data_IF_868566468966
#
_entry.id   IF_868566468966
#
_cell.length_a   1.000
_cell.length_b   1.000
_cell.length_c   1.000
_cell.angle_alpha   90.00
_cell.angle_beta   90.00
_cell.angle_gamma   90.00
#
_symmetry.space_group_name_H-M   'P 1'
#
loop_
_entity.id
_entity.type
_entity.pdbx_description
1 polymer ?
#
# COMPACT_ATOMS: atom_id res chain seq x y z
N UNK A 1 -1.14 15.18 -3.12
CA UNK A 1 -0.32 14.52 -3.06
C UNK A 1 -0.50 13.27 -3.70
N UNK A 2 1.02 12.33 -3.36
CA UNK A 2 0.96 10.84 -4.49
C UNK A 2 0.86 9.97 -2.84
N UNK A 3 -0.34 9.21 -3.46
CA UNK A 3 -0.44 7.94 -2.42
C UNK A 3 -0.10 6.46 -3.01
N UNK A 4 0.29 5.50 -2.40
CA UNK A 4 0.27 4.13 -3.00
C UNK A 4 -0.93 3.29 -1.80
N UNK A 5 -1.95 3.01 -2.74
CA UNK A 5 -2.70 1.60 -2.23
C UNK A 5 -2.19 0.26 -2.53
N UNK A 6 -2.09 -0.30 -1.79
CA UNK A 6 -1.51 -1.93 -2.18
C UNK A 6 -3.07 -2.64 -1.95
N UNK A 7 -2.82 -4.11 -2.33
CA UNK A 7 -3.85 -4.99 -2.84
C UNK A 7 -4.87 -4.40 -3.25
N UNK A 8 -5.08 -3.27 -4.33
CA UNK A 8 -6.35 -2.48 -5.14
C UNK A 8 -7.65 -3.83 -5.25
N UNK A 9 -7.23 -5.25 -5.89
CA UNK A 9 -8.30 -5.89 -5.42
C UNK A 9 -9.24 -6.03 -4.52
N UNK A 10 -8.48 -5.78 -3.52
CA UNK A 10 -9.43 -5.85 -2.32
C UNK A 10 -10.31 -5.31 -2.74
N UNK A 11 -12.03 -5.80 -1.00
CA UNK A 11 -12.87 -4.96 -1.48
C UNK A 11 -13.08 -3.76 -1.02
N UNK A 12 -12.14 -2.84 -0.08
CA UNK A 12 -12.26 -1.90 0.44
C UNK A 12 -11.22 -0.63 -0.41
N UNK A 13 -10.73 -1.13 -1.71
CA UNK A 13 -9.95 -0.89 -2.44
C UNK A 13 -10.87 0.54 -3.48
N UNK A 14 -11.78 -0.22 -3.64
CA UNK A 14 -12.45 1.08 -4.77
C UNK A 14 -13.33 2.20 -4.31
N UNK A 15 -13.61 1.98 -2.40
CA UNK A 15 -14.26 3.24 -1.39
C UNK A 15 -12.42 4.23 -1.33
N UNK A 16 -11.83 3.40 -1.11
CA UNK A 16 -10.42 4.29 -0.47
C UNK A 16 -9.70 5.16 -1.99
N UNK A 17 -9.83 4.84 -3.02
CA UNK A 17 -9.56 5.62 -4.41
C UNK A 17 -10.58 6.21 -4.71
N UNK A 18 -12.15 6.21 -4.69
CA UNK A 18 -12.73 7.59 -4.99
C UNK A 18 -12.73 8.68 -3.75
N UNK A 19 -12.37 8.12 -2.39
CA UNK A 19 -12.39 8.96 -1.54
C UNK A 19 -10.95 10.05 -1.70
N UNK A 20 -9.75 9.33 -2.03
CA UNK A 20 -8.67 9.85 -2.30
C UNK A 20 -8.10 10.83 -3.27
N UNK A 21 -9.45 10.82 -4.86
CA UNK A 21 -9.56 11.24 -5.70
C UNK A 21 -10.56 12.75 -5.42
N UNK A 22 -11.40 12.10 -4.38
CA UNK A 22 -12.11 13.17 -4.17
C UNK A 22 -11.17 14.75 -3.32
N UNK A 23 -10.83 13.91 -2.41
CA UNK A 23 -9.47 15.49 -2.01
C UNK A 23 -8.25 15.75 -2.37
N UNK A 24 -8.30 15.57 -4.07
CA UNK A 24 -7.12 15.90 -4.68
C UNK A 24 -6.21 15.03 -4.85
N UNK A 25 -5.78 13.64 -4.36
CA UNK A 25 -4.97 13.10 -4.21
C UNK A 25 -4.44 12.00 -5.60
N UNK A 26 -3.57 12.18 -5.99
CA UNK A 26 -3.41 10.91 -6.90
C UNK A 26 -3.17 9.27 -6.21
N UNK A 27 -3.31 8.38 -6.95
CA UNK A 27 -3.81 7.79 -6.63
C UNK A 27 -2.63 6.18 -7.15
N UNK A 28 -1.53 5.78 -6.53
CA UNK A 28 -0.66 4.80 -7.28
C UNK A 28 -0.73 3.65 -6.54
N UNK A 29 -1.76 2.23 -7.59
CA UNK A 29 -2.12 1.71 -7.08
C UNK A 29 -1.25 0.61 -7.56
N UNK A 30 -1.10 -0.82 -6.55
CA UNK A 30 -0.55 -2.09 -6.70
C UNK A 30 -1.12 -3.26 -6.50
N UNK A 31 -1.79 -4.25 -6.96
CA UNK A 31 -1.84 -5.75 -6.66
C UNK A 31 -0.69 -6.84 -7.31
N UNK A 32 -1.00 -8.22 -6.63
CA UNK A 32 -0.36 -9.29 -7.45
C UNK A 32 -0.92 -9.95 -8.44
N UNK A 33 -1.94 -9.11 -8.80
CA UNK A 33 -2.81 -9.72 -10.03
C UNK A 33 -2.46 -8.58 -11.19
N UNK A 34 -2.59 -9.11 -12.58
CA UNK A 34 -2.53 -7.93 -13.79
C UNK A 34 -3.42 -7.03 -13.31
N UNK A 35 -3.17 -5.94 -14.09
CA UNK A 35 -3.97 -4.70 -14.79
C UNK A 35 -5.52 -5.43 -14.71
N UNK A 36 -5.38 -6.24 -15.83
CA UNK A 36 -6.75 -6.49 -16.59
C UNK A 36 -7.77 -7.28 -15.44
N UNK A 37 -7.07 -8.13 -14.88
CA UNK A 37 -7.65 -8.55 -13.60
C UNK A 37 -8.84 -7.95 -12.64
N UNK A 38 -8.48 -6.71 -12.30
CA UNK A 38 -9.04 -5.93 -11.66
C UNK A 38 -9.76 -4.74 -12.16
N UNK A 39 -11.41 -4.16 -12.30
CA UNK A 39 -11.89 -3.03 -12.55
C UNK A 39 -10.97 -1.93 -11.92
N UNK A 40 -11.00 -1.82 -10.46
CA UNK A 40 -10.38 -1.00 -9.60
C UNK A 40 -8.79 -0.62 -10.07
N UNK A 41 -8.06 -1.64 -10.81
CA UNK A 41 -6.91 -0.86 -11.57
C UNK A 41 -7.06 0.41 -12.08
N UNK A 42 -8.20 0.06 -13.29
CA UNK A 42 -8.10 1.37 -14.28
C UNK A 42 -8.55 2.71 -13.76
N UNK A 43 -9.21 2.62 -12.14
CA UNK A 43 -9.26 3.69 -11.73
C UNK A 43 -8.06 4.71 -11.17
N UNK A 44 -6.65 3.88 -10.87
CA UNK A 44 -5.15 4.09 -10.15
C UNK A 44 -4.82 5.31 -11.43
N UNK A 45 -3.98 6.66 -11.20
CA UNK A 45 -3.49 7.17 -11.70
C UNK A 45 -2.19 6.15 -12.41
N UNK A 46 -1.64 5.81 -11.42
CA UNK A 46 -0.79 4.81 -12.09
C UNK A 46 -0.89 3.14 -11.43
N UNK A 47 -1.21 2.14 -12.14
CA UNK A 47 -0.74 0.63 -11.48
C UNK A 47 0.49 0.25 -12.21
N UNK A 48 1.43 -0.87 -10.99
CA UNK A 48 2.09 -1.69 -11.15
C UNK A 48 2.17 -2.87 -10.63
N UNK A 49 1.82 -3.64 -11.37
CA UNK A 49 1.67 -5.35 -10.67
C UNK A 49 2.74 -5.66 -9.39
N UNK A 50 2.66 -6.03 -8.23
CA UNK A 50 3.18 -6.16 -6.85
C UNK A 50 3.77 -7.91 -6.90
N UNK A 51 4.90 -8.24 -6.13
CA UNK A 51 5.16 -9.20 -5.95
C UNK A 51 4.44 -9.54 -4.74
N UNK A 52 4.04 -10.82 -4.07
CA UNK A 52 3.78 -11.50 -2.87
C UNK A 52 4.10 -10.75 -1.57
N UNK A 53 3.23 -10.26 -0.73
CA UNK A 53 3.89 -9.53 0.52
C UNK A 53 5.40 -10.31 0.66
N UNK A 54 4.76 -11.96 1.07
CA UNK A 54 5.90 -12.84 1.52
C UNK A 54 7.25 -12.85 1.12
N UNK A 55 7.68 -12.20 -0.25
CA UNK A 55 8.46 -12.22 -1.20
C UNK A 55 10.10 -11.16 -0.55
N UNK A 56 10.93 -11.80 -0.83
CA UNK A 56 11.80 -10.72 -0.18
C UNK A 56 12.43 -9.35 -1.12
N UNK A 57 11.50 -9.19 -2.46
CA UNK A 57 11.40 -8.59 -3.41
C UNK A 57 10.02 -7.18 -3.36
N UNK A 58 9.57 -7.31 -2.32
CA UNK A 58 8.20 -6.89 -2.00
C UNK A 58 8.63 -5.49 -1.44
N UNK A 59 9.29 -5.31 -0.37
CA UNK A 59 9.84 -3.90 0.20
C UNK A 59 10.36 -2.93 -0.82
N UNK A 60 11.77 -3.59 -1.29
CA UNK A 60 12.05 -2.81 -2.69
C UNK A 60 11.36 -2.41 -3.64
N UNK A 61 10.22 -3.42 -3.65
CA UNK A 61 9.42 -2.66 -5.06
C UNK A 61 8.68 -1.70 -4.56
N UNK A 62 8.55 -1.84 -3.29
CA UNK A 62 7.30 -0.40 -2.90
C UNK A 62 8.50 1.12 -2.45
N UNK A 63 9.75 0.59 -2.36
CA UNK A 63 10.51 2.04 -1.82
C UNK A 63 10.78 2.31 -3.28
N UNK A 64 11.15 1.40 -4.17
CA UNK A 64 11.20 2.09 -5.54
C UNK A 64 10.10 2.57 -6.43
N UNK A 65 9.05 2.23 -6.05
CA UNK A 65 7.72 2.45 -6.62
C UNK A 65 7.53 4.03 -6.33
N UNK A 66 7.37 4.02 -5.21
CA UNK A 66 7.48 5.21 -3.95
C UNK A 66 8.47 6.31 -4.47
N UNK A 67 9.66 6.26 -4.67
CA UNK A 67 10.81 6.83 -5.09
C UNK A 67 10.19 8.10 -6.65
N UNK A 68 9.98 6.78 -7.30
CA UNK A 68 9.84 6.97 -9.16
C UNK A 68 8.20 7.91 -9.05
N UNK A 69 7.77 7.82 -8.01
CA UNK A 69 6.28 8.57 -7.93
C UNK A 69 6.30 9.61 -7.15
N UNK A 70 6.98 10.12 -6.13
CA UNK A 70 7.29 10.88 -5.32
C UNK A 70 6.08 11.24 -4.18
N UNK A 71 5.84 9.57 -3.85
CA UNK A 71 5.32 9.36 -2.90
C UNK A 71 6.02 9.37 -1.41
N UNK A 72 4.52 10.04 -0.51
CA UNK A 72 4.86 10.20 1.34
C UNK A 72 4.13 9.30 1.84
N UNK A 73 2.91 8.75 1.16
CA UNK A 73 2.15 7.66 2.18
C UNK A 73 1.74 6.32 1.08
N UNK A 74 2.10 5.46 1.90
CA UNK A 74 1.62 4.17 1.73
C UNK A 74 0.40 3.15 2.65
N UNK A 75 -0.26 2.97 1.59
CA UNK A 75 -1.81 2.64 2.53
C UNK A 75 -1.98 0.73 2.30
N UNK A 76 -1.45 0.52 3.32
CA UNK A 76 -1.77 -1.10 2.85
C UNK A 76 -2.93 -1.70 3.12
N UNK A 77 -3.71 -2.24 2.44
CA UNK A 77 -5.20 -2.76 2.58
C UNK A 77 -5.71 -4.20 2.91
N UNK A 78 -4.18 -5.01 3.39
CA UNK A 78 -4.72 -6.82 3.59
C UNK A 78 -3.47 -6.25 5.57
N UNK A 79 -4.09 -7.54 5.60
CA UNK A 79 -3.26 -7.97 7.22
C UNK A 79 -1.66 -8.53 7.01
N UNK A 80 -1.72 -9.14 5.65
CA UNK A 80 -0.47 -9.80 4.99
C UNK A 80 0.54 -9.11 4.82
N UNK A 81 0.29 -7.76 4.12
CA UNK A 81 1.15 -6.66 3.91
C UNK A 81 1.23 -5.54 5.36
N UNK A 82 0.32 -5.25 5.87
CA UNK A 82 0.37 -4.60 7.20
C UNK A 82 1.92 -5.51 8.22
N UNK A 83 1.65 -6.74 8.11
CA UNK A 83 2.12 -7.30 9.15
C UNK A 83 4.00 -7.33 8.54
N UNK A 84 3.78 -7.55 7.04
CA UNK A 84 4.90 -7.29 5.99
C UNK A 84 6.03 -6.20 6.42
N UNK A 85 5.23 -4.90 6.44
CA UNK A 85 5.58 -3.48 6.33
C UNK A 85 5.70 -2.91 7.84
N UNK A 86 5.60 -3.45 8.93
CA UNK A 86 5.61 -3.66 10.52
C UNK A 86 6.80 -3.92 10.43
N UNK A 87 7.45 -4.80 9.77
CA UNK A 87 9.05 -5.62 10.28
C UNK A 87 9.93 -4.08 9.69
N UNK A 88 9.31 -3.20 8.80
CA UNK A 88 10.17 -2.83 7.79
C UNK A 88 10.04 -0.91 8.19
N UNK A 89 9.17 -0.91 9.44
CA UNK A 89 8.52 0.76 9.53
C UNK A 89 10.13 2.03 9.59
N UNK A 90 10.96 1.42 9.99
CA UNK A 90 12.48 2.29 10.13
C UNK A 90 12.42 2.31 8.62
N UNK A 91 12.88 1.48 7.96
CA UNK A 91 13.34 1.94 6.72
C UNK A 91 12.51 3.07 5.97
N UNK A 92 11.35 2.57 6.21
CA UNK A 92 9.91 3.79 5.38
C UNK A 92 10.45 4.85 6.17
N UNK A 93 10.50 5.04 7.11
CA UNK A 93 10.26 6.23 7.95
C UNK A 93 11.85 6.80 7.93
N UNK A 94 12.50 6.17 7.36
CA UNK A 94 14.43 6.84 7.30
C UNK A 94 13.78 7.81 5.85
N UNK A 95 13.12 7.30 4.69
CA UNK A 95 12.67 7.47 3.43
C UNK A 95 12.13 8.82 3.47
N UNK A 96 11.30 9.48 4.36
CA UNK A 96 10.16 9.99 5.40
C UNK A 96 9.03 9.54 4.26
N UNK A 97 8.52 8.44 4.52
CA UNK A 97 7.49 7.79 3.96
C UNK A 97 6.73 7.61 5.23
N UNK A 98 5.42 7.71 5.08
CA UNK A 98 4.28 7.46 6.40
C UNK A 98 3.72 6.01 5.87
N UNK A 99 3.33 5.30 6.86
CA UNK A 99 2.89 3.65 6.43
C UNK A 99 1.70 4.57 7.11
N UNK A 100 0.59 3.91 6.66
CA UNK A 100 -1.02 4.72 6.96
C UNK A 100 -1.62 3.08 7.64
N UNK A 101 -1.00 2.86 8.99
CA UNK A 101 -1.73 1.80 9.07
C UNK A 101 -1.09 2.17 10.92
N UNK A 102 -1.85 0.90 11.69
CA UNK A 102 -1.39 0.94 13.17
C UNK A 102 -0.27 1.32 13.88
N UNK A 103 0.14 1.31 14.64
CA UNK A 103 1.60 1.50 15.23
C UNK A 103 1.81 0.18 15.75
N UNK A 104 2.87 0.16 16.11
CA UNK A 104 3.60 -1.53 16.25
C UNK A 104 2.68 -2.02 18.02
N UNK A 105 2.67 -1.43 18.46
CA UNK A 105 1.95 -1.79 19.48
C UNK A 105 0.76 -2.13 19.57
N UNK A 106 -0.44 -1.28 19.04
CA UNK A 106 -1.47 -1.62 18.60
C UNK A 106 -1.56 -2.95 17.82
N UNK A 107 -0.88 -3.16 16.55
CA UNK A 107 -0.88 -4.38 15.91
C UNK A 107 -0.59 -5.25 17.01
N UNK A 108 0.09 -5.45 17.54
CA UNK A 108 0.53 -6.66 19.29
C UNK A 108 -0.49 -6.84 19.81
N UNK A 109 -1.16 -6.02 20.22
CA UNK A 109 -2.42 -6.04 21.03
C UNK A 109 -3.72 -6.91 20.22
N UNK A 110 -3.88 -6.24 18.80
CA UNK A 110 -5.11 -7.03 18.13
C UNK A 110 -4.70 -8.16 17.43
N UNK A 111 -3.43 -8.57 17.06
CA UNK A 111 -3.05 -10.09 17.01
C UNK A 111 -3.04 -10.86 17.78
N UNK A 112 -2.49 -10.53 19.35
CA UNK A 112 -3.27 -11.60 20.82
C UNK A 112 -4.66 -11.92 20.92
N UNK A 113 -5.45 -11.18 20.26
CA UNK A 113 -6.97 -11.51 20.23
C UNK A 113 -7.36 -12.63 19.67
N UNK A 114 -6.48 -13.19 18.58
CA UNK A 114 -6.42 -13.93 17.39
C UNK A 114 -5.40 -15.07 17.25
#
# INVERSE_FOLDING_TARGET
MNIILTAIGSMSALCAIEHLHKAGHLVIGCDIYPKEWHYEASLCDVFEQAPLATSETYVPFLLKLAEENNVKYISPLTDLEIDKLNKYRTIFEEKGICLCMPSEDTLAIARDKY
#
